data_IF_105744540383
#
_entry.id   IF_105744540383
#
_cell.length_a   1.000
_cell.length_b   1.000
_cell.length_c   1.000
_cell.angle_alpha   90.00
_cell.angle_beta   90.00
_cell.angle_gamma   90.00
#
_symmetry.space_group_name_H-M   'P 1'
#
loop_
_entity.id
_entity.type
_entity.pdbx_description
1 polymer ?
#
# COMPACT_ATOMS: atom_id res chain seq x y z
N UNK A 1 -16.37 16.71 -65.01
CA UNK A 1 -17.40 15.98 -64.58
C UNK A 1 -16.96 14.84 -64.80
N UNK A 2 -16.20 13.81 -63.78
CA UNK A 2 -16.23 12.65 -63.77
C UNK A 2 -15.57 11.84 -64.51
N UNK A 3 -14.12 12.02 -64.47
CA UNK A 3 -13.08 10.91 -65.21
C UNK A 3 -13.08 9.83 -64.22
N UNK A 4 -13.28 8.37 -65.29
CA UNK A 4 -13.43 7.32 -64.90
C UNK A 4 -11.90 6.13 -66.23
N UNK A 5 -10.80 6.13 -66.05
CA UNK A 5 -9.98 5.26 -66.29
C UNK A 5 -9.66 4.41 -65.80
N UNK A 6 -9.48 3.05 -66.81
CA UNK A 6 -9.52 1.98 -66.11
C UNK A 6 -7.75 1.32 -66.32
N UNK A 7 -7.70 0.01 -65.22
CA UNK A 7 -6.52 -0.39 -64.35
C UNK A 7 -5.90 -0.78 -66.09
N UNK A 8 -4.49 -0.56 -65.70
CA UNK A 8 -3.05 -1.23 -65.85
C UNK A 8 -2.43 -2.20 -64.90
N UNK A 9 -2.11 -3.25 -65.44
CA UNK A 9 -0.91 -4.07 -64.30
C UNK A 9 -0.74 -4.81 -63.84
N UNK A 10 -0.73 -6.02 -63.97
CA UNK A 10 0.59 -7.09 -63.57
C UNK A 10 0.44 -7.69 -62.16
N UNK A 11 0.28 -9.18 -62.59
CA UNK A 11 1.04 -10.33 -61.29
C UNK A 11 2.48 -10.12 -61.18
N UNK A 12 3.01 -10.29 -60.35
CA UNK A 12 4.97 -9.76 -59.58
C UNK A 12 4.46 -10.82 -58.27
N UNK A 13 4.55 -12.07 -58.20
CA UNK A 13 5.02 -12.43 -56.63
C UNK A 13 6.65 -12.48 -56.73
N UNK A 14 6.76 -11.38 -55.57
CA UNK A 14 8.04 -11.51 -55.14
C UNK A 14 7.65 -11.69 -53.73
N UNK A 15 8.19 -12.85 -52.76
CA UNK A 15 7.78 -12.76 -51.34
C UNK A 15 9.53 -12.06 -51.04
N UNK A 16 9.41 -11.69 -50.36
CA UNK A 16 10.60 -10.61 -49.27
C UNK A 16 10.08 -10.89 -47.94
N UNK A 17 10.48 -11.74 -47.39
CA UNK A 17 10.65 -12.02 -46.05
C UNK A 17 10.70 -10.66 -44.79
N UNK A 18 9.54 -10.23 -44.63
CA UNK A 18 9.30 -9.05 -43.90
C UNK A 18 9.44 -9.73 -42.28
N UNK A 19 10.75 -8.89 -41.47
CA UNK A 19 10.45 -9.12 -39.83
C UNK A 19 9.14 -9.30 -39.27
N UNK A 20 8.76 -10.18 -38.45
CA UNK A 20 7.67 -10.11 -37.45
C UNK A 20 7.50 -8.84 -36.97
N UNK A 21 6.17 -8.38 -37.61
CA UNK A 21 6.13 -7.56 -36.88
C UNK A 21 4.94 -7.97 -36.05
N UNK A 22 5.12 -7.84 -34.38
CA UNK A 22 4.50 -7.78 -33.59
C UNK A 22 3.29 -7.04 -33.51
N UNK A 23 2.43 -7.87 -33.74
CA UNK A 23 0.60 -7.43 -33.55
C UNK A 23 0.84 -6.75 -32.18
N UNK A 24 0.74 -5.31 -32.00
CA UNK A 24 0.86 -4.95 -30.99
C UNK A 24 -0.96 -4.55 -31.16
N UNK A 25 -1.30 -5.54 -29.90
CA UNK A 25 -3.00 -5.67 -29.46
C UNK A 25 -2.98 -4.37 -29.12
N UNK A 26 -3.72 -3.47 -29.63
CA UNK A 26 -4.60 -2.42 -29.30
C UNK A 26 -5.06 -2.90 -28.51
N UNK A 27 -5.03 -2.50 -27.88
CA UNK A 27 -5.87 -2.66 -26.24
C UNK A 27 -6.51 -0.95 -26.58
N UNK A 28 -7.40 -0.45 -27.70
CA UNK A 28 -8.33 0.17 -27.76
C UNK A 28 -9.10 0.13 -26.61
N UNK A 29 -9.38 1.65 -25.86
CA UNK A 29 -10.58 1.11 -25.25
C UNK A 29 -11.94 0.64 -25.23
N UNK A 30 -11.87 -0.62 -25.18
CA UNK A 30 -13.48 -0.45 -24.90
C UNK A 30 -13.82 0.14 -23.76
N UNK A 31 -14.30 1.45 -24.20
CA UNK A 31 -14.95 2.51 -23.05
C UNK A 31 -16.76 1.39 -22.34
N UNK A 32 -16.25 1.71 -21.04
CA UNK A 32 -17.13 1.18 -19.95
C UNK A 32 -18.54 2.08 -20.34
N UNK A 33 -18.64 1.96 -21.95
CA UNK A 33 -20.02 2.70 -22.25
C UNK A 33 -21.63 2.08 -21.87
N UNK A 34 -22.28 2.73 -20.74
CA UNK A 34 -23.55 1.93 -20.35
C UNK A 34 -23.42 1.54 -18.81
N UNK A 35 -22.40 1.60 -17.92
CA UNK A 35 -22.37 1.53 -16.46
C UNK A 35 -22.73 2.68 -15.53
N UNK A 36 -23.87 2.22 -14.85
CA UNK A 36 -24.04 3.75 -14.03
C UNK A 36 -22.48 4.59 -13.62
N UNK A 37 -22.73 5.75 -12.85
CA UNK A 37 -21.33 5.88 -12.81
C UNK A 37 -21.38 5.13 -11.53
N UNK A 38 -20.13 4.87 -11.03
CA UNK A 38 -19.60 3.95 -9.92
C UNK A 38 -19.91 5.37 -8.74
N UNK A 39 -20.96 4.27 -7.90
CA UNK A 39 -21.09 5.02 -6.51
C UNK A 39 -19.87 5.61 -6.04
N UNK A 40 -20.27 6.59 -5.14
CA UNK A 40 -18.72 7.86 -4.56
C UNK A 40 -17.78 6.92 -3.55
N UNK A 41 -18.37 5.73 -2.59
CA UNK A 41 -17.95 5.48 -1.94
C UNK A 41 -17.28 4.10 -2.67
N UNK A 42 -17.15 3.77 -4.10
CA UNK A 42 -16.24 2.85 -4.78
C UNK A 42 -14.67 3.54 -5.07
N UNK A 43 -15.27 4.75 -5.14
CA UNK A 43 -13.71 5.94 -5.65
C UNK A 43 -13.25 6.38 -4.72
N UNK A 44 -11.50 6.50 -5.27
CA UNK A 44 -10.41 6.78 -4.55
C UNK A 44 -10.78 7.93 -4.47
N UNK A 45 -10.73 8.59 -3.22
CA UNK A 45 -10.73 9.86 -2.32
C UNK A 45 -9.76 10.71 -2.22
N UNK A 46 -8.99 11.72 -1.77
CA UNK A 46 -7.78 12.31 -1.42
C UNK A 46 -7.03 11.66 -0.57
N UNK A 47 -7.76 11.05 0.78
CA UNK A 47 -7.05 10.56 1.14
C UNK A 47 -5.79 9.28 0.65
N UNK A 48 -6.62 8.61 -0.59
CA UNK A 48 -6.15 7.81 -1.08
C UNK A 48 -5.04 8.29 -2.25
N UNK A 49 -5.08 9.88 -2.59
CA UNK A 49 -3.90 9.88 -3.34
C UNK A 49 -2.61 10.38 -2.27
N UNK A 50 -3.20 11.09 -0.96
CA UNK A 50 -2.08 11.68 -0.04
C UNK A 50 -1.25 10.36 0.51
N UNK A 51 -1.93 8.90 0.58
CA UNK A 51 -1.04 7.54 1.17
C UNK A 51 0.31 7.47 0.29
N UNK A 52 0.09 7.86 -1.32
CA UNK A 52 1.27 7.81 -1.85
C UNK A 52 2.72 8.54 -1.48
N UNK A 53 2.35 9.70 -0.74
CA UNK A 53 3.75 10.17 -0.21
C UNK A 53 4.21 9.27 1.12
N UNK A 54 3.15 8.25 1.35
CA UNK A 54 3.71 7.58 2.57
C UNK A 54 5.04 6.49 1.55
N UNK A 55 4.79 6.39 0.10
CA UNK A 55 5.91 4.91 -0.18
C UNK A 55 7.29 5.50 -0.37
N UNK A 56 8.17 4.70 -0.38
CA UNK A 56 9.62 4.75 -0.18
C UNK A 56 10.22 3.81 0.46
N UNK A 57 11.35 3.61 0.42
CA UNK A 57 12.20 2.74 1.26
C UNK A 57 12.92 3.81 2.28
N UNK A 58 12.83 3.25 3.73
CA UNK A 58 12.74 3.90 5.17
C UNK A 58 13.80 2.77 5.36
N UNK A 59 15.27 4.00 6.15
CA UNK A 59 15.77 3.16 7.20
C UNK A 59 15.38 4.10 8.68
N UNK A 60 14.64 3.11 9.20
CA UNK A 60 14.16 2.87 10.90
C UNK A 60 15.04 2.95 11.65
N UNK A 61 14.53 3.98 12.52
CA UNK A 61 15.18 3.47 14.05
C UNK A 61 14.50 4.03 15.01
N UNK A 62 14.18 2.87 15.65
CA UNK A 62 13.11 2.90 16.87
C UNK A 62 13.60 2.09 18.37
N UNK A 63 12.60 3.06 19.11
CA UNK A 63 12.98 2.36 20.01
C UNK A 63 11.53 0.94 20.70
N UNK A 64 11.77 0.30 21.71
CA UNK A 64 10.64 -0.69 22.33
C UNK A 64 10.82 -1.27 24.04
N UNK A 65 9.80 -1.12 24.82
CA UNK A 65 9.91 -1.34 25.66
C UNK A 65 8.95 -3.37 25.80
N UNK A 66 10.10 -3.59 25.99
CA UNK A 66 9.66 -5.14 25.97
C UNK A 66 8.66 -5.39 27.54
N UNK A 67 9.24 -4.57 28.63
CA UNK A 67 9.02 -4.59 30.17
C UNK A 67 8.55 -3.24 30.61
N UNK A 68 7.38 -2.59 31.13
CA UNK A 68 7.30 -1.75 31.66
C UNK A 68 8.13 -1.40 32.83
N UNK A 69 8.76 -0.19 32.81
CA UNK A 69 9.77 0.26 33.54
C UNK A 69 10.99 0.09 34.00
N UNK A 70 11.62 -1.42 32.83
CA UNK A 70 12.65 -1.26 32.33
C UNK A 70 13.11 -0.25 31.16
N UNK A 71 14.77 -0.05 30.58
CA UNK A 71 14.74 0.62 29.84
C UNK A 71 14.52 0.14 28.19
N UNK A 72 14.17 0.97 27.20
CA UNK A 72 13.85 0.96 25.92
C UNK A 72 14.90 0.21 25.35
N UNK A 73 14.86 -0.67 24.51
CA UNK A 73 15.53 -1.41 23.41
C UNK A 73 15.67 -0.56 21.77
N UNK A 74 16.84 -0.23 21.71
CA UNK A 74 16.69 0.64 20.41
C UNK A 74 16.89 -0.71 19.31
N UNK A 75 16.39 -0.37 18.05
CA UNK A 75 16.07 -1.31 16.52
C UNK A 75 16.60 -0.53 15.57
N UNK A 76 17.22 -1.26 15.01
CA UNK A 76 17.33 -0.61 13.59
C UNK A 76 16.12 -1.99 12.46
N UNK A 77 16.25 -1.18 11.49
CA UNK A 77 14.89 -1.73 10.38
C UNK A 77 14.86 -1.02 8.64
N UNK A 78 14.51 -2.01 8.34
CA UNK A 78 14.34 -1.41 6.70
C UNK A 78 12.62 -1.64 6.48
N UNK A 79 11.98 -0.41 5.84
CA UNK A 79 10.78 -0.52 5.76
C UNK A 79 10.81 -0.24 4.13
N UNK A 80 10.27 -0.72 3.41
CA UNK A 80 9.53 -0.52 2.17
C UNK A 80 8.00 -0.58 1.65
N UNK A 81 8.11 0.82 1.08
CA UNK A 81 6.38 1.38 1.18
C UNK A 81 6.00 1.46 -0.25
N UNK A 82 5.20 0.24 -0.40
CA UNK A 82 4.23 0.74 -2.04
C UNK A 82 2.76 0.39 -2.49
N UNK A 83 2.42 1.85 -3.11
CA UNK A 83 0.92 1.51 -3.41
C UNK A 83 0.36 -0.09 -4.58
N UNK A 84 -0.46 -0.72 -3.61
CA UNK A 84 -0.84 -2.02 -4.58
C UNK A 84 -2.55 -1.75 -4.65
N UNK A 85 -2.76 -2.60 -5.78
CA UNK A 85 -4.14 -2.77 -6.12
C UNK A 85 -4.99 -1.46 -6.60
N UNK A 86 -4.15 -0.79 -7.53
CA UNK A 86 -4.07 0.40 -8.50
C UNK A 86 -4.40 1.15 -7.60
N UNK A 87 -3.68 1.62 -6.69
CA UNK A 87 -3.93 3.17 -5.45
C UNK A 87 -4.77 2.86 -4.65
N UNK A 88 -5.40 1.77 -4.34
CA UNK A 88 -6.26 1.26 -3.13
C UNK A 88 -5.83 1.62 -1.34
N UNK A 89 -4.27 0.61 -1.83
CA UNK A 89 -3.77 -0.07 -0.58
C UNK A 89 -2.20 0.28 -0.51
N UNK A 90 -1.64 0.65 0.91
CA UNK A 90 -0.33 0.18 0.48
C UNK A 90 0.18 -0.34 1.40
N UNK A 91 1.38 -1.68 0.39
CA UNK A 91 2.34 -2.35 1.45
C UNK A 91 3.29 -1.89 1.88
N UNK A 92 3.56 -2.52 3.05
CA UNK A 92 4.68 -2.07 3.88
C UNK A 92 5.30 -3.37 3.94
N UNK A 93 6.79 -3.44 3.63
CA UNK A 93 7.31 -4.59 3.38
C UNK A 93 8.48 -4.39 5.12
N UNK A 94 8.58 -5.04 5.88
CA UNK A 94 9.71 -4.24 7.03
C UNK A 94 10.33 -5.56 7.70
N UNK A 95 12.05 -4.83 7.64
CA UNK A 95 12.82 -5.98 8.06
C UNK A 95 13.72 -5.45 9.15
N UNK A 96 14.11 -6.40 10.31
CA UNK A 96 14.79 -5.65 11.28
C UNK A 96 15.54 -7.23 11.80
N UNK A 97 16.76 -6.81 12.86
CA UNK A 97 17.15 -7.64 13.39
C UNK A 97 16.98 -7.02 14.85
N UNK A 98 16.03 -7.97 15.48
CA UNK A 98 15.64 -8.15 16.91
C UNK A 98 16.43 -9.14 18.04
N UNK A 99 17.29 -8.26 19.30
CA UNK A 99 17.87 -9.36 19.67
C UNK A 99 19.17 -10.59 19.25
N UNK A 100 19.54 -9.76 18.17
CA UNK A 100 20.28 -11.07 17.27
C UNK A 100 19.64 -11.46 16.51
N UNK A 101 18.48 -11.49 16.12
CA UNK A 101 17.78 -12.58 15.36
C UNK A 101 16.54 -11.69 14.69
N UNK A 102 17.06 -12.53 13.10
CA UNK A 102 16.21 -11.96 11.72
C UNK A 102 14.74 -11.78 12.41
N UNK A 103 14.00 -10.30 11.86
CA UNK A 103 12.49 -9.91 12.26
C UNK A 103 12.24 -9.71 10.84
N UNK A 104 11.24 -10.32 10.81
CA UNK A 104 10.16 -9.86 9.37
C UNK A 104 8.61 -9.25 9.73
N UNK A 105 8.22 -8.34 8.93
CA UNK A 105 7.01 -8.20 9.58
C UNK A 105 6.45 -7.41 7.90
N UNK A 106 4.88 -7.22 7.53
CA UNK A 106 4.21 -6.81 6.95
C UNK A 106 2.72 -5.95 6.81
N UNK A 107 2.82 -5.09 7.14
CA UNK A 107 1.47 -4.50 6.75
C UNK A 107 0.68 -4.19 5.09
N UNK A 108 -0.24 -4.36 5.51
CA UNK A 108 -1.48 -3.60 4.17
C UNK A 108 -2.48 -2.12 4.75
N UNK A 109 -1.95 -1.13 4.66
CA UNK A 109 -2.96 -0.07 5.07
C UNK A 109 -3.75 0.63 3.96
N UNK A 110 -5.10 1.35 4.50
CA UNK A 110 -5.61 1.45 3.29
C UNK A 110 -6.64 2.55 4.28
N UNK A 111 -7.79 3.27 3.13
CA UNK A 111 -9.09 3.85 4.05
C UNK A 111 -10.12 3.18 3.10
N UNK A 112 -10.98 3.01 4.39
CA UNK A 112 -12.35 2.76 4.24
C UNK A 112 -13.27 3.82 3.99
N UNK A 113 -13.76 4.29 2.88
CA UNK A 113 -14.58 4.82 2.43
C UNK A 113 -15.99 5.07 2.61
N UNK A 114 -16.36 3.79 3.06
CA UNK A 114 -17.99 3.69 3.82
C UNK A 114 -17.59 3.77 5.17
N UNK A 115 -16.86 3.36 6.19
CA UNK A 115 -16.55 3.47 7.46
C UNK A 115 -15.91 4.85 7.57
N UNK A 116 -15.36 5.60 6.73
CA UNK A 116 -14.40 6.79 6.53
C UNK A 116 -13.60 6.62 7.82
N UNK A 117 -12.49 5.84 7.94
CA UNK A 117 -11.55 5.71 8.61
C UNK A 117 -10.02 4.38 7.96
N UNK A 118 -9.06 4.71 8.55
CA UNK A 118 -7.99 4.17 8.19
C UNK A 118 -7.93 2.53 8.54
N UNK A 119 -7.84 1.50 7.71
CA UNK A 119 -7.45 -0.04 8.40
C UNK A 119 -5.92 0.09 7.63
N UNK A 120 -5.25 -0.75 9.10
CA UNK A 120 -4.18 -1.56 8.82
C UNK A 120 -4.61 -2.80 9.24
N UNK A 121 -3.84 -3.89 8.55
CA UNK A 121 -3.26 -5.31 8.91
C UNK A 121 -1.68 -5.42 9.12
N UNK A 122 -1.46 -6.21 9.82
CA UNK A 122 -0.26 -6.32 10.37
C UNK A 122 0.26 -8.11 10.86
N UNK A 123 1.25 -8.16 9.91
CA UNK A 123 1.67 -9.91 10.60
C UNK A 123 3.48 -10.09 10.78
N UNK A 124 3.77 -11.02 11.33
CA UNK A 124 5.07 -10.68 11.48
C UNK A 124 5.62 -11.98 11.59
N UNK A 125 6.87 -12.41 11.90
CA UNK A 125 7.70 -13.98 11.90
C UNK A 125 7.66 -14.05 13.50
N UNK A 126 7.27 -13.14 14.80
CA UNK A 126 7.39 -13.66 16.15
C UNK A 126 6.18 -14.41 16.44
N UNK A 127 4.79 -13.96 15.45
CA UNK A 127 3.76 -14.04 15.98
C UNK A 127 2.82 -14.96 15.30
N UNK A 128 2.23 -16.04 15.52
CA UNK A 128 0.97 -16.82 14.81
C UNK A 128 -0.51 -15.90 14.57
N UNK A 129 -0.52 -14.80 14.96
CA UNK A 129 -1.71 -13.89 14.50
C UNK A 129 -1.64 -12.59 13.75
N UNK A 130 -2.55 -12.22 13.57
CA UNK A 130 -2.83 -11.06 12.85
C UNK A 130 -3.34 -9.81 13.53
N UNK A 131 -2.47 -8.58 13.86
CA UNK A 131 -3.10 -7.39 14.02
C UNK A 131 -3.98 -6.80 13.14
N UNK A 132 -5.35 -6.28 13.90
CA UNK A 132 -6.30 -5.39 12.77
C UNK A 132 -6.60 -4.09 14.00
N UNK A 133 -6.47 -3.02 12.85
CA UNK A 133 -6.21 -1.71 13.26
C UNK A 133 -7.28 -0.56 12.42
N UNK A 134 -8.11 -0.01 12.92
CA UNK A 134 -9.17 1.22 12.77
C UNK A 134 -8.54 2.86 13.19
N UNK A 135 -8.63 3.05 12.40
CA UNK A 135 -8.16 4.81 13.58
C UNK A 135 -8.66 5.55 12.20
N UNK A 136 -8.56 6.94 12.96
CA UNK A 136 -8.70 8.35 12.19
C UNK A 136 -7.32 8.81 12.13
N UNK A 137 -6.95 9.88 11.07
CA UNK A 137 -5.72 10.73 10.42
C UNK A 137 -6.66 12.12 11.25
N UNK A 138 -5.68 12.99 12.45
CA UNK A 138 -6.16 14.02 12.88
C UNK A 138 -5.70 15.35 11.66
N UNK A 139 -6.39 16.85 11.62
CA UNK A 139 -5.94 17.15 11.46
C UNK A 139 -4.61 17.93 11.57
N UNK A 140 -3.71 17.48 11.80
CA UNK A 140 -2.19 17.87 12.25
C UNK A 140 -1.05 16.55 11.92
N UNK A 141 -1.91 16.04 10.94
CA UNK A 141 -1.42 14.48 11.26
C UNK A 141 -1.21 13.19 11.94
N UNK A 142 -1.72 13.62 13.13
CA UNK A 142 -1.44 12.56 14.48
C UNK A 142 -2.75 11.45 13.32
N UNK A 143 -2.14 10.12 13.81
CA UNK A 143 -2.63 9.08 13.60
C UNK A 143 -3.00 8.78 14.83
N UNK A 144 -3.97 8.13 14.64
CA UNK A 144 -4.81 7.05 15.89
C UNK A 144 -5.07 6.33 15.69
N UNK A 145 -4.71 4.80 15.64
CA UNK A 145 -5.25 3.44 15.60
C UNK A 145 -5.46 2.87 16.75
N UNK A 146 -6.87 2.25 16.64
CA UNK A 146 -7.08 1.32 17.82
C UNK A 146 -7.65 -0.20 17.09
N UNK A 147 -7.00 -1.15 17.81
CA UNK A 147 -7.24 -2.66 17.63
C UNK A 147 -7.24 -3.62 18.43
N UNK A 148 -7.25 -4.78 18.58
CA UNK A 148 -6.64 -5.83 19.22
C UNK A 148 -6.05 -6.75 18.97
N UNK A 149 -4.70 -6.88 20.08
CA UNK A 149 -3.73 -7.78 19.83
C UNK A 149 -3.69 -9.00 21.01
N UNK A 150 -3.58 -10.08 20.76
CA UNK A 150 -3.37 -11.01 22.21
C UNK A 150 -1.85 -10.00 22.71
N UNK A 151 -2.29 -10.21 24.12
CA UNK A 151 -0.75 -10.23 24.77
C UNK A 151 -0.27 -11.07 24.71
N UNK A 152 1.07 -11.56 24.74
CA UNK A 152 1.91 -12.31 24.70
C UNK A 152 2.36 -13.06 25.96
N UNK A 153 1.95 -12.23 27.12
CA UNK A 153 2.36 -12.94 28.44
C UNK A 153 0.99 -13.33 29.28
N UNK A 154 -0.20 -13.30 29.13
CA UNK A 154 -1.24 -13.71 29.38
C UNK A 154 -2.26 -14.22 28.59
N UNK A 155 -1.91 -14.19 27.16
CA UNK A 155 -2.99 -15.14 26.30
C UNK A 155 -4.07 -14.69 25.56
N UNK A 156 -4.50 -13.33 26.68
CA UNK A 156 -5.92 -12.77 26.44
C UNK A 156 -5.30 -11.27 25.97
N UNK A 157 -6.88 -11.36 24.77
CA UNK A 157 -7.33 -10.43 23.93
C UNK A 157 -7.26 -9.12 24.58
N UNK A 158 -6.17 -8.15 24.31
CA UNK A 158 -6.31 -7.14 25.10
C UNK A 158 -6.59 -5.89 23.78
N UNK A 159 -6.86 -4.53 24.27
CA UNK A 159 -7.86 -3.30 23.45
C UNK A 159 -6.11 -2.98 23.34
N UNK A 160 -5.48 -2.24 22.28
CA UNK A 160 -4.28 -1.60 21.82
C UNK A 160 -4.47 -0.52 20.59
N UNK A 161 -3.88 0.50 21.46
CA UNK A 161 -3.68 1.98 20.56
C UNK A 161 -2.75 2.31 20.16
N UNK A 162 -2.29 2.42 18.90
CA UNK A 162 -1.24 3.16 18.07
C UNK A 162 -1.39 4.61 18.07
N UNK A 163 -0.77 5.59 18.15
CA UNK A 163 0.07 6.96 18.09
C UNK A 163 0.71 7.01 17.78
N UNK A 164 0.68 7.59 15.95
CA UNK A 164 1.76 7.93 15.02
C UNK A 164 1.33 9.65 14.94
N UNK A 165 2.76 9.93 15.83
CA UNK A 165 3.11 11.77 15.30
C UNK A 165 3.94 11.72 14.46
N UNK A 166 3.40 12.50 12.78
CA UNK A 166 5.13 12.90 12.27
C UNK A 166 5.55 13.79 12.93
N UNK A 167 6.77 13.80 12.65
CA UNK A 167 8.12 14.95 13.14
C UNK A 167 7.44 16.31 12.27
N UNK A 168 7.94 17.26 13.07
CA UNK A 168 7.65 18.65 12.36
C UNK A 168 9.42 18.59 10.75
N UNK A 169 9.64 17.76 10.57
CA UNK A 169 10.69 17.40 9.48
C UNK A 169 10.27 16.62 8.27
N UNK A 170 8.51 15.99 8.86
CA UNK A 170 7.80 15.46 7.98
C UNK A 170 8.92 13.70 7.26
N UNK A 171 9.68 13.49 8.25
CA UNK A 171 10.79 12.50 7.88
C UNK A 171 10.82 11.21 9.00
N UNK A 172 10.64 11.70 9.51
CA UNK A 172 10.39 10.67 11.24
C UNK A 172 9.02 10.34 11.54
N UNK A 173 7.82 9.56 11.68
CA UNK A 173 6.85 9.38 12.84
C UNK A 173 7.52 7.98 13.99
N UNK A 174 6.86 9.39 14.96
CA UNK A 174 6.75 8.25 16.31
C UNK A 174 5.46 7.92 16.52
N UNK A 175 5.81 6.32 16.72
CA UNK A 175 4.85 5.59 16.83
C UNK A 175 4.61 4.75 18.61
N UNK A 176 3.56 5.57 18.95
CA UNK A 176 3.68 4.93 21.09
C UNK A 176 2.49 3.56 20.45
N UNK A 177 2.78 2.41 21.20
CA UNK A 177 1.83 1.36 21.46
C UNK A 177 1.06 1.25 22.93
N UNK A 178 0.02 1.68 23.35
CA UNK A 178 -0.65 1.38 24.17
C UNK A 178 -1.36 0.55 24.58
N UNK A 179 -1.12 -0.49 25.84
CA UNK A 179 -2.24 -1.20 26.33
C UNK A 179 -2.83 -0.62 27.53
#
# INVERSE_FOLDING_TARGET
MKVAAVLAIALGLVAAFTLGQATAVQTEGQGMEGMPPMPEWMQLTECHKEMVKSCGTFDVKGTMWMVPGEPAEEFQATATRKMIMDGRFVQEDFVSEFMGMPFKGMSIEGYDTIAKEMVSIWIDSSSPYLSVQRGKVEKDGTMVMMGKSPDMMSGDMIDNKIVGKPSADGNTMTMTFYK
#
